data_IF_580100035556
#
_entry.id   IF_580100035556
#
_cell.length_a   1.000
_cell.length_b   1.000
_cell.length_c   1.000
_cell.angle_alpha   90.00
_cell.angle_beta   90.00
_cell.angle_gamma   90.00
#
_symmetry.space_group_name_H-M   'P 1'
#
loop_
_entity.id
_entity.type
_entity.pdbx_description
1 polymer ?
#
# COMPACT_ATOMS: atom_id res chain seq x y z
N UNK A 1 53.73 -37.68 36.99
CA UNK A 1 53.71 -37.06 38.14
C UNK A 1 53.82 -35.31 37.42
N UNK A 2 52.81 -34.38 37.57
CA UNK A 2 53.11 -33.15 38.80
C UNK A 2 54.28 -32.24 38.25
N UNK A 3 54.04 -31.07 38.11
CA UNK A 3 53.12 -29.69 38.88
C UNK A 3 52.42 -28.77 37.33
N UNK A 4 51.46 -28.68 37.50
CA UNK A 4 50.47 -28.32 37.88
C UNK A 4 50.72 -26.69 38.50
N UNK A 5 49.87 -25.75 38.17
CA UNK A 5 49.01 -24.58 38.67
C UNK A 5 50.12 -23.17 39.08
N UNK A 6 49.85 -22.25 37.98
CA UNK A 6 48.98 -21.01 38.58
C UNK A 6 47.98 -21.15 37.97
N UNK A 7 46.75 -20.77 37.82
CA UNK A 7 45.99 -20.17 39.53
C UNK A 7 46.03 -18.77 39.32
N UNK A 8 45.14 -17.67 39.13
CA UNK A 8 43.88 -17.92 39.41
C UNK A 8 42.81 -17.18 38.63
N UNK A 9 41.56 -17.17 38.20
CA UNK A 9 40.60 -17.29 39.54
C UNK A 9 39.23 -18.02 38.94
N UNK A 10 38.62 -18.70 39.65
CA UNK A 10 37.23 -18.82 40.15
C UNK A 10 36.71 -18.25 39.77
N UNK A 11 35.39 -18.86 38.47
CA UNK A 11 34.12 -19.65 38.90
C UNK A 11 33.21 -18.41 40.24
N UNK A 12 32.36 -17.95 39.74
CA UNK A 12 31.46 -17.27 40.10
C UNK A 12 29.93 -17.28 39.01
N UNK A 13 28.97 -17.11 39.20
CA UNK A 13 28.45 -18.08 39.88
C UNK A 13 27.39 -18.71 39.32
N UNK A 14 26.71 -20.16 39.34
CA UNK A 14 25.47 -20.85 38.90
C UNK A 14 24.28 -20.40 39.45
N UNK A 15 23.67 -20.65 38.66
CA UNK A 15 22.18 -20.28 38.69
C UNK A 15 21.67 -20.36 36.94
N UNK A 16 20.71 -20.87 36.48
CA UNK A 16 19.28 -21.46 36.57
C UNK A 16 18.86 -21.99 35.26
N UNK A 17 18.51 -23.05 34.44
CA UNK A 17 18.55 -24.77 35.58
C UNK A 17 17.64 -25.47 33.93
N UNK A 18 17.12 -26.96 34.17
CA UNK A 18 16.64 -27.42 33.41
C UNK A 18 15.30 -27.05 33.02
N UNK A 19 15.32 -27.17 32.02
CA UNK A 19 13.29 -27.17 31.16
C UNK A 19 13.86 -27.53 29.98
N UNK A 20 13.05 -28.69 29.59
CA UNK A 20 12.66 -29.10 27.77
C UNK A 20 11.53 -28.55 27.47
N UNK A 21 11.73 -27.87 25.89
CA UNK A 21 10.66 -27.74 24.90
C UNK A 21 9.87 -26.71 25.26
N UNK A 22 9.77 -25.62 24.39
CA UNK A 22 8.39 -25.11 23.70
C UNK A 22 8.79 -23.86 22.52
N UNK A 23 7.97 -23.54 21.59
CA UNK A 23 8.61 -23.89 20.03
C UNK A 23 8.47 -21.91 19.66
N UNK A 24 8.83 -21.72 18.43
CA UNK A 24 9.22 -20.79 17.58
C UNK A 24 9.84 -18.87 18.15
N UNK A 25 9.92 -18.98 17.26
CA UNK A 25 10.97 -16.82 16.68
C UNK A 25 11.71 -16.81 17.88
N UNK A 26 13.21 -16.61 17.22
CA UNK A 26 14.11 -15.87 17.09
C UNK A 26 15.01 -15.97 15.98
N UNK A 27 14.97 -15.12 14.91
CA UNK A 27 15.58 -14.10 13.91
C UNK A 27 17.28 -14.10 14.12
N UNK A 28 17.77 -14.65 13.26
CA UNK A 28 19.21 -14.80 12.16
C UNK A 28 20.58 -14.42 13.18
N UNK A 29 21.57 -14.82 12.68
CA UNK A 29 22.20 -14.69 11.17
C UNK A 29 22.50 -15.65 10.47
N UNK A 30 23.18 -15.20 9.21
CA UNK A 30 23.42 -15.82 8.14
C UNK A 30 24.86 -15.02 7.74
N UNK A 31 26.22 -15.92 7.91
CA UNK A 31 27.25 -15.22 7.07
C UNK A 31 28.03 -16.60 6.80
N UNK A 32 27.81 -17.20 5.67
CA UNK A 32 29.16 -18.05 5.16
C UNK A 32 28.81 -18.54 3.76
N UNK A 33 29.80 -18.01 2.50
CA UNK A 33 29.86 -18.79 1.39
C UNK A 33 29.22 -19.50 0.49
N UNK A 34 28.53 -19.33 -0.12
CA UNK A 34 29.13 -18.74 -1.86
C UNK A 34 28.94 -20.06 -3.14
N UNK A 35 27.68 -20.21 -3.44
CA UNK A 35 27.87 -20.19 -4.66
C UNK A 35 27.32 -19.35 -5.63
N UNK A 36 28.07 -19.26 -7.00
CA UNK A 36 28.50 -18.20 -8.14
C UNK A 36 27.36 -17.51 -8.73
N UNK A 37 27.28 -16.41 -9.26
CA UNK A 37 26.90 -15.48 -10.75
C UNK A 37 25.41 -15.38 -10.93
N UNK A 38 24.45 -14.98 -10.09
CA UNK A 38 24.15 -13.44 -11.00
C UNK A 38 24.02 -12.09 -10.15
N UNK A 39 24.56 -11.50 -10.65
CA UNK A 39 25.04 -10.08 -9.15
C UNK A 39 23.53 -9.43 -9.48
N UNK A 40 23.09 -9.08 -7.68
CA UNK A 40 21.83 -8.29 -7.28
C UNK A 40 21.67 -6.62 -7.64
N UNK A 41 21.44 -7.04 -8.78
CA UNK A 41 21.00 -5.19 -9.61
C UNK A 41 19.44 -5.31 -9.21
N UNK A 42 19.58 -4.48 -7.54
CA UNK A 42 18.25 -3.74 -7.13
C UNK A 42 16.92 -3.65 -8.79
N UNK A 43 16.09 -5.16 -8.36
CA UNK A 43 15.29 -4.31 -9.32
C UNK A 43 14.06 -3.15 -8.75
N UNK A 44 14.69 -1.81 -9.17
CA UNK A 44 14.28 -0.85 -8.70
C UNK A 44 12.87 -0.54 -9.22
N UNK A 45 12.17 -0.08 -7.67
CA UNK A 45 10.39 0.20 -8.10
C UNK A 45 10.09 0.76 -8.97
N UNK A 46 8.99 0.69 -10.22
CA UNK A 46 8.79 1.72 -10.96
C UNK A 46 7.75 2.32 -10.37
N UNK A 47 7.78 3.72 -10.03
CA UNK A 47 6.69 4.61 -9.84
C UNK A 47 5.86 4.69 -10.94
N UNK A 48 4.19 4.34 -10.72
CA UNK A 48 3.39 4.33 -12.07
C UNK A 48 3.05 5.84 -12.32
N UNK A 49 2.97 6.53 -13.21
CA UNK A 49 2.63 7.31 -13.70
C UNK A 49 1.24 7.53 -13.32
N UNK A 50 0.47 6.96 -13.82
CA UNK A 50 -1.20 6.90 -13.52
C UNK A 50 -1.35 6.86 -12.28
N UNK A 51 -1.13 5.85 -11.24
CA UNK A 51 -2.16 6.15 -9.95
C UNK A 51 -0.66 6.25 -9.06
N UNK A 52 0.10 6.34 -9.20
CA UNK A 52 1.67 6.68 -8.29
C UNK A 52 1.75 5.77 -7.10
N UNK A 53 1.38 4.15 -7.60
CA UNK A 53 2.04 3.65 -6.56
C UNK A 53 4.04 3.13 -7.38
N UNK A 54 4.11 2.33 -6.00
CA UNK A 54 5.43 1.58 -6.82
C UNK A 54 5.11 0.27 -6.61
N UNK A 55 5.84 -0.16 -7.96
CA UNK A 55 5.63 -2.17 -8.55
C UNK A 55 6.84 -2.42 -8.62
N UNK A 56 7.17 -3.56 -8.30
CA UNK A 56 8.29 -4.26 -8.51
C UNK A 56 8.67 -4.16 -10.23
N UNK A 57 9.62 -4.40 -10.67
CA UNK A 57 9.93 -4.21 -12.01
C UNK A 57 9.74 -5.27 -13.19
N UNK A 58 9.17 -6.57 -12.43
CA UNK A 58 8.67 -8.18 -13.06
C UNK A 58 7.16 -7.46 -12.92
N UNK A 59 6.68 -7.06 -12.40
CA UNK A 59 5.27 -6.14 -12.36
C UNK A 59 4.92 -5.27 -12.96
N UNK A 60 5.84 -4.65 -13.16
CA UNK A 60 5.85 -3.20 -13.56
C UNK A 60 4.86 -3.07 -15.10
N UNK A 61 5.10 -3.90 -16.12
CA UNK A 61 4.60 -4.15 -17.85
C UNK A 61 2.96 -4.43 -16.95
N UNK A 62 2.61 -5.25 -16.95
CA UNK A 62 1.38 -5.54 -16.39
C UNK A 62 0.40 -4.37 -15.79
N UNK A 63 1.41 -3.57 -14.35
CA UNK A 63 0.58 -2.57 -13.69
C UNK A 63 0.43 -1.55 -14.78
N UNK A 64 1.37 -1.16 -15.51
CA UNK A 64 1.42 -0.32 -16.12
C UNK A 64 0.18 -0.48 -17.69
N UNK A 65 0.33 -1.50 -17.86
CA UNK A 65 -0.98 -2.04 -18.95
C UNK A 65 -2.63 -1.51 -18.25
N UNK A 66 -2.75 -2.57 -17.16
CA UNK A 66 -4.36 -2.17 -16.44
C UNK A 66 -4.00 -0.91 -16.01
N UNK A 67 -3.36 -0.07 -15.62
CA UNK A 67 -3.61 1.37 -15.51
C UNK A 67 -3.82 1.95 -16.00
N UNK A 68 -3.38 2.13 -17.65
CA UNK A 68 -3.31 2.86 -18.71
C UNK A 68 -4.44 2.82 -19.63
N UNK A 69 -4.90 0.92 -19.41
CA UNK A 69 -6.53 0.60 -19.87
C UNK A 69 -7.70 1.05 -19.33
N UNK A 70 -7.59 1.05 -17.82
CA UNK A 70 -8.45 1.26 -17.21
C UNK A 70 -9.54 2.09 -17.85
N UNK A 71 -10.54 1.67 -18.13
CA UNK A 71 -11.78 2.95 -19.00
C UNK A 71 -12.07 4.31 -17.40
N UNK A 72 -12.28 5.43 -18.70
CA UNK A 72 -12.42 6.34 -17.39
C UNK A 72 -13.99 6.49 -17.43
N UNK A 73 -14.38 6.28 -16.03
CA UNK A 73 -15.76 6.53 -15.85
C UNK A 73 -16.34 7.53 -16.16
N UNK A 74 -17.56 6.95 -16.70
CA UNK A 74 -18.75 7.99 -17.16
C UNK A 74 -19.56 8.52 -16.30
N UNK A 75 -19.59 9.52 -16.00
CA UNK A 75 -20.87 10.07 -15.29
C UNK A 75 -22.08 10.67 -16.39
N UNK A 76 -23.43 10.64 -15.43
CA UNK A 76 -24.63 11.51 -16.65
C UNK A 76 -24.32 12.89 -16.07
N UNK A 77 -24.07 13.93 -16.83
CA UNK A 77 -24.58 15.21 -16.05
C UNK A 77 -25.98 15.92 -16.13
N UNK A 78 -26.32 16.02 -15.19
CA UNK A 78 -28.11 16.52 -14.92
C UNK A 78 -27.69 17.60 -14.03
N UNK A 79 -29.00 17.98 -13.99
CA UNK A 79 -29.66 19.40 -13.37
C UNK A 79 -30.00 19.13 -11.79
N UNK A 80 -29.90 19.82 -11.00
CA UNK A 80 -30.44 18.97 -9.52
C UNK A 80 -31.70 19.38 -9.51
N UNK A 81 -32.74 18.41 -9.28
CA UNK A 81 -34.06 19.37 -9.54
C UNK A 81 -34.69 19.23 -7.78
N UNK A 82 -34.11 18.89 -6.78
CA UNK A 82 -34.72 18.78 -5.95
C UNK A 82 -33.65 19.13 -4.79
N UNK A 83 -33.38 19.06 -3.49
CA UNK A 83 -32.14 19.44 -2.33
C UNK A 83 -31.86 18.53 -2.30
N UNK A 84 -30.24 18.30 -1.93
CA UNK A 84 -29.38 17.33 -1.67
C UNK A 84 -28.58 17.82 -0.65
N UNK A 85 -28.07 16.63 0.16
CA UNK A 85 -27.39 17.13 1.37
C UNK A 85 -25.63 17.87 0.16
N UNK A 86 -24.65 17.65 1.67
CA UNK A 86 -23.56 18.14 1.02
C UNK A 86 -22.70 17.07 0.18
N UNK A 87 -22.30 17.88 -0.94
CA UNK A 87 -21.18 17.21 -2.08
C UNK A 87 -20.10 16.76 -1.06
N UNK A 88 -19.81 15.58 -0.97
CA UNK A 88 -18.52 15.05 -0.21
C UNK A 88 -17.02 15.13 -0.27
N UNK A 89 -17.23 15.86 -1.14
CA UNK A 89 -15.67 16.43 -2.27
C UNK A 89 -15.41 17.66 -1.66
N UNK A 90 -16.24 18.78 -1.33
CA UNK A 90 -15.73 20.10 -1.09
C UNK A 90 -16.77 20.25 0.31
N UNK A 91 -17.71 19.68 0.42
CA UNK A 91 -18.66 19.87 1.81
C UNK A 91 -19.36 21.46 1.69
N UNK A 92 -20.07 21.42 0.57
CA UNK A 92 -20.73 22.64 0.57
C UNK A 92 -22.01 22.06 -0.38
N UNK A 93 -23.44 22.60 0.16
CA UNK A 93 -24.92 22.27 0.19
C UNK A 93 -25.09 22.39 -1.24
N UNK A 94 -26.24 21.07 -1.66
CA UNK A 94 -26.29 20.67 -3.17
C UNK A 94 -27.72 21.72 -3.37
N UNK A 95 -27.85 22.85 -3.94
CA UNK A 95 -28.91 23.20 -4.32
C UNK A 95 -29.50 22.98 -5.43
N UNK A 96 -30.81 23.21 -5.37
CA UNK A 96 -31.86 23.34 -6.63
C UNK A 96 -31.03 23.80 -8.27
N UNK A 97 -30.81 23.32 -9.34
CA UNK A 97 -30.44 24.32 -10.27
C UNK A 97 -28.92 23.83 -10.33
N UNK A 98 -28.62 23.35 -9.52
CA UNK A 98 -26.93 23.52 -9.82
C UNK A 98 -26.49 22.29 -10.87
N UNK A 99 -25.16 22.40 -11.74
CA UNK A 99 -24.92 21.17 -12.33
C UNK A 99 -24.27 20.25 -11.80
N UNK A 100 -24.95 18.67 -11.74
CA UNK A 100 -24.24 18.09 -11.06
C UNK A 100 -23.86 16.62 -11.90
N UNK A 101 -22.93 15.72 -11.14
CA UNK A 101 -22.70 14.37 -11.85
C UNK A 101 -23.11 12.93 -11.26
N UNK A 102 -23.77 12.63 -11.47
CA UNK A 102 -23.74 11.44 -11.16
C UNK A 102 -23.30 9.90 -11.63
N UNK A 103 -22.57 9.60 -10.87
CA UNK A 103 -22.04 8.00 -11.11
C UNK A 103 -22.56 6.79 -10.96
N UNK A 104 -21.97 5.74 -11.85
CA UNK A 104 -22.62 4.37 -12.17
C UNK A 104 -23.53 3.94 -10.93
N UNK A 105 -22.62 4.21 -9.92
CA UNK A 105 -22.63 3.34 -8.36
C UNK A 105 -23.65 4.44 -7.95
N UNK A 106 -24.62 5.39 -8.46
CA UNK A 106 -25.70 6.65 -8.07
C UNK A 106 -25.39 7.67 -7.05
N UNK A 107 -24.17 7.60 -6.65
CA UNK A 107 -23.32 8.44 -6.05
C UNK A 107 -23.95 10.24 -6.86
N UNK A 108 -23.54 10.97 -6.18
CA UNK A 108 -24.17 12.52 -6.65
C UNK A 108 -22.68 13.85 -6.26
N UNK A 109 -22.22 14.64 -6.82
CA UNK A 109 -21.29 15.65 -6.54
C UNK A 109 -21.81 16.54 -7.93
N UNK A 110 -21.39 17.84 -7.21
CA UNK A 110 -20.83 18.98 -8.34
C UNK A 110 -20.13 18.34 -9.59
N UNK A 111 -20.54 18.62 -10.67
CA UNK A 111 -19.52 18.43 -11.98
C UNK A 111 -18.21 18.62 -11.96
N UNK A 112 -18.07 20.10 -11.45
CA UNK A 112 -16.56 20.53 -11.50
C UNK A 112 -15.72 19.87 -10.38
N UNK A 113 -16.17 19.03 -9.19
CA UNK A 113 -15.56 18.81 -8.03
C UNK A 113 -15.43 17.04 -8.40
N UNK A 114 -16.37 16.55 -9.21
CA UNK A 114 -15.94 15.18 -9.66
C UNK A 114 -14.62 15.37 -10.64
N UNK A 115 -14.76 16.55 -11.80
CA UNK A 115 -13.68 16.44 -12.70
C UNK A 115 -12.70 16.74 -12.53
N UNK A 116 -12.37 17.55 -11.13
CA UNK A 116 -11.34 17.86 -10.03
C UNK A 116 -10.78 16.41 -9.49
N UNK A 117 -11.89 15.98 -9.37
CA UNK A 117 -11.45 14.20 -8.59
C UNK A 117 -10.81 13.27 -9.51
N UNK A 118 -11.21 13.10 -10.64
CA UNK A 118 -11.11 12.23 -11.79
C UNK A 118 -9.58 12.73 -12.79
N UNK A 119 -9.21 13.97 -12.63
CA UNK A 119 -7.65 14.52 -12.96
C UNK A 119 -6.43 14.00 -11.92
N UNK A 120 -6.96 13.32 -10.84
CA UNK A 120 -6.34 12.94 -9.69
C UNK A 120 -6.48 11.19 -9.60
N UNK A 121 -7.61 10.49 -9.46
CA UNK A 121 -8.49 9.11 -8.84
C UNK A 121 -9.78 8.76 -9.76
N UNK A 122 -9.06 8.37 -10.77
CA UNK A 122 -10.51 7.30 -11.77
C UNK A 122 -11.12 6.21 -11.04
N UNK A 123 -10.97 6.94 -9.72
CA UNK A 123 -12.62 5.53 -9.10
C UNK A 123 -13.83 6.68 -8.06
N UNK A 124 -14.76 6.48 -8.24
CA UNK A 124 -15.19 6.97 -6.84
C UNK A 124 -15.23 7.15 -5.37
N UNK A 125 -15.47 8.33 -5.59
CA UNK A 125 -14.86 8.67 -3.88
C UNK A 125 -15.36 7.96 -2.56
N UNK A 126 -16.60 7.61 -2.80
CA UNK A 126 -16.96 6.62 -1.84
C UNK A 126 -17.18 5.15 -1.58
N UNK A 127 -16.74 4.40 -2.75
CA UNK A 127 -16.59 3.24 -3.28
C UNK A 127 -15.56 3.17 -4.31
N UNK A 128 -14.51 3.32 -3.77
CA UNK A 128 -13.36 2.79 -4.05
C UNK A 128 -12.62 1.55 -4.48
N UNK A 129 -13.53 0.80 -5.69
CA UNK A 129 -13.46 -0.53 -6.60
C UNK A 129 -14.74 -0.90 -6.84
N UNK A 130 -15.72 -0.33 -6.82
CA UNK A 130 -17.13 -0.61 -7.42
C UNK A 130 -17.32 0.12 -9.28
N UNK A 131 -15.86 0.35 -9.56
CA UNK A 131 -15.75 1.02 -11.20
C UNK A 131 -16.03 0.39 -12.59
#
# INVERSE_FOLDING_TARGET
MLLARFNEWSRQTALLCVATAINVFRRAPKHEIQDEYVGERERRDVKCPVCHKRIPSDEAEVHLVMCFTRPKIAYNEDVLSDEKGECAICLEEMDVGQTIARLPCLCIYHKKCIDDWFRRKNCCPEHPGDD
#
